data_IF_044591143001
#
_entry.id   IF_044591143001
#
_cell.length_a   1.000
_cell.length_b   1.000
_cell.length_c   1.000
_cell.angle_alpha   90.00
_cell.angle_beta   90.00
_cell.angle_gamma   90.00
#
_symmetry.space_group_name_H-M   'P 1'
#
loop_
_entity.id
_entity.type
_entity.pdbx_description
1 polymer ?
#
# COMPACT_ATOMS: atom_id res chain seq x y z
N UNK A 1 -6.83 -10.94 1.65
CA UNK A 1 -7.65 -11.35 2.93
C UNK A 1 -7.96 -12.43 2.62
N UNK A 2 -8.19 -13.43 2.84
CA UNK A 2 -9.60 -14.45 2.53
C UNK A 2 -10.13 -14.44 3.97
N UNK A 3 -11.87 -14.60 4.16
CA UNK A 3 -12.54 -14.86 4.84
C UNK A 3 -12.03 -16.21 5.26
N UNK A 4 -12.92 -16.83 6.77
CA UNK A 4 -12.67 -17.96 7.09
C UNK A 4 -13.34 -19.56 6.54
N UNK A 5 -14.77 -18.60 5.20
CA UNK A 5 -15.35 -19.25 4.39
C UNK A 5 -14.22 -19.56 2.81
N UNK A 6 -13.14 -18.33 2.94
CA UNK A 6 -12.40 -18.81 1.39
C UNK A 6 -13.25 -17.40 0.73
N UNK A 7 -13.81 -17.05 0.57
CA UNK A 7 -14.16 -15.52 0.17
C UNK A 7 -13.14 -14.25 -0.12
N UNK A 8 -12.88 -14.15 -1.07
CA UNK A 8 -12.37 -13.08 -0.91
C UNK A 8 -12.77 -11.35 -0.67
N UNK A 9 -12.48 -10.84 0.14
CA UNK A 9 -12.90 -9.29 0.36
C UNK A 9 -12.55 -8.67 -0.54
N UNK A 10 -13.39 -8.12 -1.31
CA UNK A 10 -13.15 -6.59 -1.89
C UNK A 10 -12.19 -5.43 -1.70
N UNK A 11 -11.18 -5.34 -2.13
CA UNK A 11 -10.86 -3.96 -1.17
C UNK A 11 -11.23 -2.59 -1.55
N UNK A 12 -11.80 -1.38 -1.13
CA UNK A 12 -12.51 -0.32 -1.01
C UNK A 12 -11.66 0.90 -1.16
N UNK A 13 -11.83 2.09 -1.43
CA UNK A 13 -10.80 2.80 -1.92
C UNK A 13 -10.51 3.46 -0.80
N UNK A 14 -10.66 3.11 0.72
CA UNK A 14 -9.68 3.19 1.38
C UNK A 14 -8.84 2.78 2.47
N UNK A 15 -8.83 1.60 1.77
CA UNK A 15 -8.10 0.60 2.27
C UNK A 15 -6.64 0.97 2.08
N UNK A 16 -5.72 0.64 2.96
CA UNK A 16 -4.45 0.85 2.90
C UNK A 16 -3.85 -0.24 2.30
N UNK A 17 -2.94 -0.35 1.51
CA UNK A 17 -2.35 -1.47 0.84
C UNK A 17 -1.69 -2.00 1.29
N UNK A 18 -0.66 -1.58 2.08
CA UNK A 18 0.60 -2.15 2.77
C UNK A 18 -0.49 -2.55 4.11
N UNK A 19 -1.29 -2.71 4.44
CA UNK A 19 -1.41 -3.76 5.55
C UNK A 19 -1.99 -5.08 4.72
N UNK A 20 -1.97 -4.92 3.75
CA UNK A 20 -1.85 -6.59 2.80
C UNK A 20 -0.74 -7.20 1.85
N UNK A 21 0.10 -5.97 1.44
CA UNK A 21 0.73 -6.49 0.51
C UNK A 21 2.99 -6.15 1.59
N UNK A 22 3.64 -6.77 0.74
CA UNK A 22 5.04 -6.16 1.08
C UNK A 22 5.51 -5.86 0.53
N UNK A 23 6.56 -4.80 0.62
CA UNK A 23 7.01 -3.95 -0.10
C UNK A 23 7.61 -4.43 -1.50
N UNK A 24 8.13 -5.44 -1.40
CA UNK A 24 8.51 -6.18 -3.03
C UNK A 24 7.15 -6.78 -3.97
N UNK A 25 5.95 -6.63 -3.42
CA UNK A 25 4.69 -6.85 -4.14
C UNK A 25 4.35 -5.81 -4.50
N UNK A 26 4.56 -4.41 -3.59
CA UNK A 26 3.96 -3.35 -4.13
C UNK A 26 5.06 -2.92 -5.15
N UNK A 27 6.16 -2.95 -5.45
CA UNK A 27 7.34 -2.45 -6.73
C UNK A 27 6.38 -3.14 -7.80
N UNK A 28 6.53 -4.72 -7.91
CA UNK A 28 5.46 -5.98 -8.92
C UNK A 28 4.31 -4.97 -9.29
N UNK A 29 3.44 -4.53 -8.59
CA UNK A 29 1.96 -3.79 -8.74
C UNK A 29 1.89 -2.65 -9.08
N UNK A 30 3.02 -1.98 -9.28
CA UNK A 30 3.36 -0.25 -9.60
C UNK A 30 3.74 -0.42 -10.96
N UNK A 31 4.50 -1.44 -11.37
CA UNK A 31 5.09 -1.41 -12.85
C UNK A 31 3.90 -2.02 -13.55
N UNK A 32 2.88 -3.01 -13.04
CA UNK A 32 2.00 -3.30 -13.94
C UNK A 32 0.83 -2.51 -13.63
N UNK A 33 0.88 -1.98 -12.90
CA UNK A 33 -0.26 -0.23 -12.65
C UNK A 33 -0.21 0.43 -13.75
N UNK A 34 1.21 1.18 -13.31
CA UNK A 34 2.09 1.87 -15.05
C UNK A 34 1.92 1.52 -16.53
N UNK A 35 2.15 0.14 -16.81
CA UNK A 35 1.87 -0.55 -17.58
C UNK A 35 0.14 -0.41 -18.51
N UNK A 36 -0.38 -0.89 -17.50
CA UNK A 36 -1.79 -1.40 -17.81
C UNK A 36 -2.43 -0.13 -17.99
N UNK A 37 -2.64 1.21 -17.27
CA UNK A 37 -3.21 2.53 -17.19
C UNK A 37 -2.45 3.80 -18.29
N UNK A 38 -1.23 3.01 -18.86
CA UNK A 38 -0.24 3.94 -19.11
C UNK A 38 -0.09 5.24 -18.75
N UNK A 39 0.34 5.63 -17.06
CA UNK A 39 0.47 6.42 -15.91
C UNK A 39 2.14 6.32 -15.62
N UNK A 40 2.62 7.85 -15.93
CA UNK A 40 3.79 8.07 -15.43
C UNK A 40 3.97 7.57 -13.73
N UNK A 41 4.77 7.24 -13.35
CA UNK A 41 4.70 6.84 -12.04
C UNK A 41 6.62 7.12 -11.49
N UNK A 42 7.29 8.07 -12.41
CA UNK A 42 8.50 8.03 -12.55
C UNK A 42 8.71 9.35 -11.14
N UNK A 43 8.24 9.79 -11.21
CA UNK A 43 8.07 10.60 -9.62
C UNK A 43 7.45 10.19 -8.83
N UNK A 44 7.04 9.01 -8.55
CA UNK A 44 6.56 8.89 -7.41
C UNK A 44 7.82 8.16 -6.41
N UNK A 45 7.91 8.99 -5.32
CA UNK A 45 8.84 8.63 -3.88
C UNK A 45 8.54 7.35 -3.30
N UNK A 46 9.26 6.15 -3.42
CA UNK A 46 8.55 4.82 -2.29
C UNK A 46 8.76 5.06 -1.66
N UNK A 47 10.07 5.41 -1.26
CA UNK A 47 10.19 6.03 0.66
C UNK A 47 9.13 6.70 0.99
N UNK A 48 8.02 7.39 0.72
CA UNK A 48 7.26 8.17 1.12
C UNK A 48 6.05 7.10 1.96
N UNK A 49 6.20 5.96 1.27
CA UNK A 49 5.46 4.68 1.72
C UNK A 49 5.91 3.58 2.95
N UNK A 50 7.20 3.38 2.33
CA UNK A 50 7.53 2.62 2.75
C UNK A 50 9.15 2.53 3.67
N UNK A 51 9.36 2.30 4.94
CA UNK A 51 8.77 0.85 5.63
C UNK A 51 7.35 1.21 5.95
N UNK A 52 6.63 0.59 5.47
CA UNK A 52 5.61 0.00 6.35
C UNK A 52 5.78 -0.84 7.35
N UNK A 53 5.34 0.06 8.97
CA UNK A 53 5.03 -0.76 10.13
C UNK A 53 4.38 -1.79 10.83
N UNK A 54 4.21 -2.71 9.91
CA UNK A 54 3.96 -4.26 10.60
C UNK A 54 3.94 -4.34 11.92
N UNK A 55 3.29 -4.22 12.80
CA UNK A 55 3.82 -4.95 14.26
C UNK A 55 3.67 -6.12 14.06
N UNK A 56 4.22 -7.50 13.87
CA UNK A 56 4.22 -8.60 13.88
C UNK A 56 3.55 -8.77 15.39
N UNK A 57 2.09 -9.26 15.48
CA UNK A 57 1.16 -9.57 16.67
C UNK A 57 1.93 -10.49 17.73
N UNK A 58 2.93 -10.69 17.75
CA UNK A 58 3.77 -11.30 18.94
C UNK A 58 4.39 -10.13 19.65
N UNK A 59 4.72 -9.14 19.17
CA UNK A 59 5.42 -8.27 20.05
C UNK A 59 4.79 -7.55 21.45
N UNK A 60 3.29 -7.67 21.61
CA UNK A 60 2.55 -6.68 23.11
C UNK A 60 3.22 -7.77 24.37
N UNK A 61 4.02 -8.72 24.44
CA UNK A 61 4.70 -9.58 25.29
C UNK A 61 6.33 -9.00 25.35
N UNK A 62 6.54 -8.06 25.06
CA UNK A 62 8.40 -7.65 25.43
C UNK A 62 8.68 -6.37 24.59
N UNK A 63 7.74 -5.63 24.68
CA UNK A 63 8.11 -3.95 24.07
C UNK A 63 7.26 -3.24 24.44
N UNK A 64 7.54 -2.10 25.37
CA UNK A 64 6.77 -1.22 25.99
C UNK A 64 6.32 0.39 24.87
N UNK A 65 7.22 0.12 23.78
CA UNK A 65 7.47 1.32 23.23
C UNK A 65 6.01 1.59 21.64
N UNK A 66 5.30 2.13 21.89
CA UNK A 66 4.06 2.14 20.49
C UNK A 66 5.31 2.03 19.39
N UNK A 67 4.69 1.28 18.16
CA UNK A 67 5.42 1.69 17.29
C UNK A 67 4.81 2.31 16.47
N UNK A 68 5.62 4.01 16.38
CA UNK A 68 5.45 5.10 15.44
C UNK A 68 5.36 4.63 13.92
N UNK A 69 3.91 4.46 13.26
CA UNK A 69 4.37 4.24 11.92
C UNK A 69 4.79 5.93 11.18
N UNK A 70 6.04 6.02 10.80
CA UNK A 70 6.34 7.10 9.85
C UNK A 70 6.18 7.32 8.42
N UNK A 71 5.59 6.18 7.50
CA UNK A 71 5.27 6.50 6.60
C UNK A 71 3.76 6.30 6.23
N UNK A 72 3.62 6.89 5.23
CA UNK A 72 2.19 7.63 4.65
C UNK A 72 1.33 6.43 4.14
N UNK A 73 0.03 6.05 4.63
CA UNK A 73 -0.72 5.06 4.12
C UNK A 73 -0.89 5.14 2.54
N UNK A 74 -0.93 4.63 1.86
CA UNK A 74 -1.16 3.97 0.20
C UNK A 74 -2.50 3.14 0.24
N UNK A 75 -3.46 3.78 -0.70
CA UNK A 75 -4.66 3.92 -0.38
C UNK A 75 -5.29 3.40 -2.07
N UNK A 76 -6.12 2.65 -2.23
CA UNK A 76 -6.73 2.45 -3.66
C UNK A 76 -7.08 3.39 -4.17
N UNK A 77 -7.60 4.47 -3.43
CA UNK A 77 -8.02 5.82 -3.89
C UNK A 77 -6.64 6.70 -4.82
N UNK A 78 -5.70 6.76 -3.96
CA UNK A 78 -4.60 7.42 -4.86
C UNK A 78 -4.66 6.92 -6.09
N UNK A 79 -4.55 5.31 -6.23
CA UNK A 79 -4.22 4.87 -7.65
C UNK A 79 -5.64 5.07 -8.89
N UNK A 80 -6.75 5.46 -8.51
CA UNK A 80 -7.95 5.31 -8.92
C UNK A 80 -7.78 6.98 -9.68
N UNK A 81 -7.34 8.08 -8.82
CA UNK A 81 -6.94 9.52 -9.26
C UNK A 81 -5.91 9.26 -9.91
N UNK A 82 -4.92 8.53 -9.94
CA UNK A 82 -3.27 8.76 -10.13
C UNK A 82 -3.98 8.17 -12.07
N UNK A 83 -4.53 7.10 -12.12
CA UNK A 83 -5.02 6.66 -13.45
C UNK A 83 -5.95 7.59 -14.00
N UNK A 84 -7.29 8.34 -13.15
CA UNK A 84 -7.62 9.35 -14.18
C UNK A 84 -6.81 10.21 -14.55
N UNK A 85 -5.73 10.86 -13.73
CA UNK A 85 -4.60 11.75 -14.34
C UNK A 85 -3.78 11.91 -15.56
N UNK A 86 -3.74 9.68 -15.37
CA UNK A 86 -2.29 9.69 -16.85
C UNK A 86 -0.84 9.87 -15.82
N UNK A 87 -1.74 10.17 -14.78
CA UNK A 87 0.51 10.31 -13.82
C UNK A 87 -0.13 10.18 -11.99
N UNK A 88 0.85 10.05 -11.98
CA UNK A 88 1.37 9.57 -10.05
C UNK A 88 0.92 11.16 -9.28
N UNK A 89 -0.11 11.67 -8.32
CA UNK A 89 -0.19 12.52 -8.13
C UNK A 89 0.21 12.87 -6.87
N UNK A 90 1.04 12.23 -6.32
CA UNK A 90 1.03 12.56 -4.72
C UNK A 90 2.93 11.73 -4.43
N UNK A 91 3.32 12.68 -3.29
CA UNK A 91 4.54 12.75 -3.06
C UNK A 91 5.08 12.11 -1.33
#
# INVERSE_FOLDING_TARGET
MGTFTGKLIPLQLDDILQDYAEDDDLAICMDKFSERFNIDITLMNYNAYYPWFHTWFFRKWFTDKPVKQISKPLTVRMFAESAKAGRWLYD
#
